data_IF_978836005426
#
_entry.id   IF_978836005426
#
_cell.length_a   1.000
_cell.length_b   1.000
_cell.length_c   1.000
_cell.angle_alpha   90.00
_cell.angle_beta   90.00
_cell.angle_gamma   90.00
#
_symmetry.space_group_name_H-M   'P 1'
#
loop_
_entity.id
_entity.type
_entity.pdbx_description
1 polymer ?
#
# COMPACT_ATOMS: atom_id res chain seq x y z
N UNK A 1 35.30 -47.13 13.65
CA UNK A 1 35.38 -45.80 12.53
C UNK A 1 33.78 -45.40 13.48
N UNK A 2 33.90 -44.93 14.29
CA UNK A 2 32.64 -44.50 14.69
C UNK A 2 33.02 -43.30 15.43
N UNK A 3 32.24 -42.24 15.42
CA UNK A 3 32.64 -40.75 16.71
C UNK A 3 33.34 -39.40 15.48
N UNK A 4 32.64 -38.79 14.89
CA UNK A 4 32.63 -37.63 14.36
C UNK A 4 31.22 -36.64 13.92
N UNK A 5 29.98 -37.60 14.28
CA UNK A 5 28.87 -36.76 13.42
C UNK A 5 28.47 -36.11 15.09
N UNK A 6 28.34 -36.80 15.96
CA UNK A 6 27.40 -36.12 17.08
C UNK A 6 28.34 -34.95 17.64
N UNK A 7 29.89 -34.35 17.43
CA UNK A 7 30.30 -33.64 18.15
C UNK A 7 29.68 -32.27 16.92
N UNK A 8 29.76 -32.06 15.79
CA UNK A 8 28.97 -31.10 14.82
C UNK A 8 27.90 -30.86 15.38
N UNK A 9 26.97 -31.78 15.50
CA UNK A 9 25.74 -31.24 15.81
C UNK A 9 25.39 -30.62 17.31
N UNK A 10 26.55 -30.77 18.12
CA UNK A 10 26.64 -30.09 19.90
C UNK A 10 27.10 -28.54 19.74
N UNK A 11 27.35 -28.43 18.54
CA UNK A 11 28.31 -27.13 18.42
C UNK A 11 27.43 -26.48 17.30
N UNK A 12 26.84 -26.99 16.34
CA UNK A 12 25.49 -25.95 15.75
C UNK A 12 24.59 -25.87 16.78
N UNK A 13 23.88 -26.79 17.46
CA UNK A 13 22.77 -26.72 18.06
C UNK A 13 22.24 -24.62 18.78
N UNK A 14 23.53 -24.68 19.25
CA UNK A 14 23.36 -23.81 20.18
C UNK A 14 22.72 -22.05 19.34
N UNK A 15 23.23 -22.53 18.51
CA UNK A 15 22.87 -21.92 17.02
C UNK A 15 21.73 -21.51 16.49
N UNK A 16 21.65 -22.75 16.24
CA UNK A 16 20.41 -22.92 15.72
C UNK A 16 18.86 -22.33 16.70
N UNK A 17 19.45 -22.95 17.95
CA UNK A 17 17.87 -22.32 19.17
C UNK A 17 18.29 -21.32 19.16
N UNK A 18 19.24 -20.28 19.30
CA UNK A 18 19.22 -18.74 19.24
C UNK A 18 18.48 -18.25 17.56
N UNK A 19 19.03 -19.00 16.55
CA UNK A 19 18.04 -18.62 15.54
C UNK A 19 16.80 -18.62 15.65
N UNK A 20 16.05 -19.76 16.15
CA UNK A 20 14.93 -20.23 16.55
C UNK A 20 14.37 -19.15 17.22
N UNK A 21 15.20 -18.83 17.99
CA UNK A 21 14.34 -17.88 19.30
C UNK A 21 14.30 -16.73 18.69
N UNK A 22 15.01 -16.15 17.78
CA UNK A 22 14.79 -14.92 17.35
C UNK A 22 13.98 -14.64 16.03
N UNK A 23 13.61 -15.97 15.22
CA UNK A 23 12.07 -15.87 14.79
C UNK A 23 11.11 -16.26 15.44
N UNK A 24 11.06 -16.56 16.81
CA UNK A 24 9.48 -16.73 17.09
C UNK A 24 9.54 -15.19 17.60
N UNK A 25 10.56 -14.58 18.41
CA UNK A 25 10.27 -13.77 18.76
C UNK A 25 9.85 -12.32 17.81
N UNK A 26 10.41 -12.36 16.83
CA UNK A 26 10.28 -11.85 15.60
C UNK A 26 8.91 -12.35 14.81
N UNK A 27 8.11 -13.33 14.91
CA UNK A 27 6.83 -13.80 14.70
C UNK A 27 5.95 -12.94 16.02
N UNK A 28 6.20 -12.92 17.40
CA UNK A 28 5.22 -12.91 18.41
C UNK A 28 5.33 -11.32 18.14
N UNK A 29 6.51 -10.60 17.97
CA UNK A 29 6.44 -8.96 17.70
C UNK A 29 5.93 -8.57 16.87
N UNK A 30 5.35 -9.30 14.88
CA UNK A 30 4.81 -9.27 13.64
C UNK A 30 3.59 -9.49 14.40
N UNK A 31 2.71 -10.27 15.24
CA UNK A 31 1.43 -10.65 15.83
C UNK A 31 0.98 -9.22 17.34
N UNK A 32 1.77 -8.69 17.51
CA UNK A 32 1.79 -7.57 18.41
C UNK A 32 1.35 -6.15 17.89
N UNK A 33 1.49 -5.74 16.64
CA UNK A 33 2.06 -5.21 15.56
C UNK A 33 0.87 -5.24 14.96
N UNK A 34 0.36 -6.09 14.46
CA UNK A 34 -0.81 -6.68 13.85
C UNK A 34 -2.17 -6.68 14.50
N UNK A 35 -1.68 -6.71 16.25
CA UNK A 35 -3.01 -6.81 17.25
C UNK A 35 -3.06 -4.94 17.61
N UNK A 36 -2.03 -4.22 16.92
CA UNK A 36 -2.37 -2.59 17.32
C UNK A 36 -1.97 -2.19 18.58
N UNK A 37 -1.27 -3.55 19.25
CA UNK A 37 -0.60 -3.38 20.62
C UNK A 37 0.94 -2.77 21.07
N UNK A 38 1.65 -3.00 19.87
CA UNK A 38 2.62 -2.10 19.63
C UNK A 38 2.80 -1.73 18.40
N UNK A 39 2.79 0.17 18.42
CA UNK A 39 3.83 1.00 16.96
C UNK A 39 5.44 0.32 16.51
N UNK A 40 5.00 -0.52 15.30
CA UNK A 40 6.04 -0.41 14.45
C UNK A 40 6.98 0.41 13.93
N UNK A 41 7.87 1.28 14.24
CA UNK A 41 8.83 2.46 14.20
C UNK A 41 9.80 1.39 13.16
N UNK A 42 10.12 1.62 11.88
CA UNK A 42 11.03 0.85 11.35
C UNK A 42 12.44 1.78 11.32
N UNK A 43 12.87 1.32 11.81
CA UNK A 43 14.68 1.60 12.11
C UNK A 43 14.79 2.60 10.97
N UNK A 44 14.18 2.18 9.78
CA UNK A 44 14.77 2.66 8.57
C UNK A 44 14.06 4.45 8.16
N UNK A 45 12.46 4.35 9.07
CA UNK A 45 11.90 5.20 9.29
C UNK A 45 12.86 6.24 10.00
N UNK A 46 13.88 6.08 11.09
CA UNK A 46 14.62 6.86 11.66
C UNK A 46 15.57 7.27 10.89
N UNK A 47 16.27 6.53 9.47
CA UNK A 47 16.90 6.68 8.21
C UNK A 47 16.81 7.83 7.54
N UNK A 48 16.05 8.54 7.69
CA UNK A 48 15.53 9.05 6.73
C UNK A 48 15.30 8.93 5.05
N UNK A 49 15.48 7.34 4.67
CA UNK A 49 16.04 6.80 3.95
C UNK A 49 14.23 6.69 2.73
N UNK A 50 13.48 6.33 3.90
CA UNK A 50 12.10 5.81 3.30
C UNK A 50 11.27 7.38 3.26
N UNK A 51 10.42 7.05 1.64
CA UNK A 51 9.74 8.12 1.29
C UNK A 51 8.68 7.81 1.45
N UNK A 52 7.74 8.77 1.48
CA UNK A 52 6.13 8.21 1.03
C UNK A 52 4.97 9.34 0.03
N UNK A 53 4.59 8.26 -0.73
CA UNK A 53 4.12 8.99 -1.64
C UNK A 53 2.39 9.17 -2.12
N UNK A 54 2.02 10.26 -2.00
CA UNK A 54 0.49 10.80 -2.19
C UNK A 54 0.40 10.67 -3.42
N UNK A 55 -0.57 9.39 -3.76
CA UNK A 55 -1.23 9.45 -5.02
C UNK A 55 -2.71 9.57 -5.25
N UNK A 56 -2.98 9.67 -6.20
CA UNK A 56 -5.06 9.72 -6.63
C UNK A 56 -4.70 9.22 -8.02
N UNK A 57 -5.88 8.30 -7.96
CA UNK A 57 -6.17 7.79 -9.43
C UNK A 57 -6.25 8.53 -10.84
N UNK A 58 -6.04 8.22 -11.90
CA UNK A 58 -5.51 9.26 -13.06
C UNK A 58 -7.52 8.89 -13.89
N UNK A 59 -8.76 9.05 -13.26
CA UNK A 59 -9.93 8.68 -13.42
C UNK A 59 -11.11 9.76 -13.94
N UNK A 60 -10.41 10.81 -13.88
CA UNK A 60 -11.18 12.58 -13.96
C UNK A 60 -12.21 12.57 -12.84
N UNK A 61 -12.35 11.57 -11.80
CA UNK A 61 -13.22 12.01 -11.10
C UNK A 61 -12.41 12.35 -9.20
N UNK A 62 -11.21 12.81 -9.76
CA UNK A 62 -11.01 13.25 -7.90
C UNK A 62 -11.25 14.63 -7.66
N UNK A 63 -11.34 14.98 -6.60
CA UNK A 63 -11.70 16.63 -6.44
C UNK A 63 -10.59 17.44 -6.32
N UNK A 64 -10.50 19.22 -6.36
CA UNK A 64 -9.34 19.75 -6.11
C UNK A 64 -8.16 19.53 -5.65
N UNK A 65 -8.78 19.32 -4.65
CA UNK A 65 -7.91 19.01 -3.18
C UNK A 65 -6.98 17.97 -3.07
N UNK A 66 -7.64 16.91 -3.91
CA UNK A 66 -7.13 15.83 -3.88
C UNK A 66 -5.95 15.12 -4.77
N UNK A 67 -6.29 16.40 -6.39
CA UNK A 67 -5.21 16.42 -8.01
C UNK A 67 -4.56 17.26 -7.23
N UNK A 68 -4.24 18.51 -6.37
CA UNK A 68 -3.44 19.61 -5.74
C UNK A 68 -2.56 18.64 -5.33
N UNK A 69 -2.79 17.88 -4.24
CA UNK A 69 -2.08 16.78 -3.51
C UNK A 69 -1.47 15.73 -4.24
N UNK A 70 -1.86 15.53 -5.58
CA UNK A 70 -1.17 14.16 -6.15
C UNK A 70 0.24 14.55 -6.57
N UNK A 71 1.20 13.78 -6.30
CA UNK A 71 2.74 13.74 -6.60
C UNK A 71 2.95 14.40 -5.53
N UNK A 72 2.48 14.67 -4.11
CA UNK A 72 3.03 15.01 -3.12
C UNK A 72 4.18 13.96 -1.93
N UNK A 73 5.71 13.98 -1.79
CA UNK A 73 6.39 13.56 -1.53
C UNK A 73 6.38 13.89 0.35
N UNK A 74 6.80 13.21 1.52
CA UNK A 74 7.00 12.93 2.62
C UNK A 74 7.83 12.72 3.24
N UNK A 75 8.42 12.95 4.06
CA UNK A 75 9.48 12.23 5.11
C UNK A 75 8.49 11.45 6.25
N UNK A 76 9.44 10.39 6.41
CA UNK A 76 8.41 9.48 7.66
C UNK A 76 8.08 10.42 8.98
N UNK A 77 9.14 11.14 8.97
CA UNK A 77 8.56 11.98 10.23
C UNK A 77 7.56 13.25 10.69
N UNK A 78 7.37 13.53 9.00
CA UNK A 78 6.57 14.44 8.70
C UNK A 78 4.74 13.18 9.17
N UNK A 79 5.05 12.24 8.13
CA UNK A 79 3.58 11.32 8.13
C UNK A 79 3.76 10.51 9.32
N UNK A 80 4.26 10.33 10.47
CA UNK A 80 4.54 9.65 11.46
C UNK A 80 3.55 11.12 12.65
N UNK A 81 3.58 12.05 12.32
CA UNK A 81 2.66 13.59 13.13
C UNK A 81 0.90 13.18 13.57
N UNK A 82 0.43 13.19 14.40
CA UNK A 82 -0.67 12.46 14.57
C UNK A 82 -1.69 13.89 13.90
N UNK A 83 -1.41 15.09 13.79
CA UNK A 83 -1.77 16.14 13.35
C UNK A 83 -1.72 16.26 11.58
N UNK A 84 -0.96 14.97 11.17
CA UNK A 84 -0.10 15.10 9.69
C UNK A 84 -1.76 14.51 8.86
N UNK A 85 -2.10 15.91 7.91
CA UNK A 85 -2.63 15.94 6.86
C UNK A 85 -1.70 16.06 5.50
N UNK A 86 -1.98 15.06 4.38
CA UNK A 86 -1.20 15.42 3.06
C UNK A 86 -1.54 16.05 2.06
N UNK A 87 -2.88 17.47 2.57
CA UNK A 87 -3.38 17.95 1.91
C UNK A 87 -3.59 19.64 2.14
N UNK A 88 -3.40 20.67 1.86
CA UNK A 88 -3.65 21.72 1.85
C UNK A 88 -4.95 21.85 2.76
N UNK A 89 -6.11 21.24 1.90
CA UNK A 89 -7.79 21.82 2.27
C UNK A 89 -8.05 20.54 2.15
N UNK A 90 -9.49 20.53 3.08
CA UNK A 90 -9.87 19.16 3.19
C UNK A 90 -10.97 18.79 1.37
N UNK A 91 -11.05 17.40 1.63
CA UNK A 91 -11.43 16.34 0.43
C UNK A 91 -13.22 16.78 0.36
N UNK A 92 -12.88 17.40 -0.85
CA UNK A 92 -15.02 17.56 -1.05
C UNK A 92 -15.81 16.28 -1.33
N UNK A 93 -14.80 15.11 -1.55
CA UNK A 93 -15.55 13.88 -2.12
C UNK A 93 -14.64 12.58 -1.29
N UNK A 94 -14.55 12.55 0.13
CA UNK A 94 -13.91 11.75 0.62
C UNK A 94 -14.06 10.30 -0.11
N UNK A 95 -15.76 10.15 -0.05
CA UNK A 95 -16.36 8.81 -0.93
C UNK A 95 -15.52 8.38 -1.82
N UNK A 96 -15.35 9.28 -3.25
CA UNK A 96 -14.45 8.70 -4.48
C UNK A 96 -13.31 9.09 -4.26
N UNK A 97 -12.73 10.23 -3.77
CA UNK A 97 -11.42 10.10 -3.76
C UNK A 97 -10.64 9.02 -3.14
N UNK A 98 -10.47 8.21 -3.27
CA UNK A 98 -9.88 6.89 -3.11
C UNK A 98 -7.58 7.54 -3.01
N UNK A 99 -7.34 7.92 -1.98
CA UNK A 99 -6.08 8.34 -1.74
C UNK A 99 -5.14 7.13 -1.74
N UNK A 100 -4.12 7.22 -2.26
CA UNK A 100 -2.85 5.79 -1.84
C UNK A 100 -2.04 6.89 -0.94
N UNK A 101 -1.25 6.56 0.31
CA UNK A 101 0.02 7.08 0.64
C UNK A 101 0.92 5.66 0.56
N UNK A 102 1.68 6.18 -0.35
CA UNK A 102 2.84 4.33 -0.48
C UNK A 102 3.89 4.20 -0.24
N UNK A 103 4.50 4.22 0.98
CA UNK A 103 6.08 4.27 1.47
C UNK A 103 6.90 3.51 0.76
N UNK A 104 7.95 3.89 0.36
CA UNK A 104 9.13 3.21 -0.19
C UNK A 104 10.63 3.72 0.13
N UNK A 105 11.58 2.98 0.02
CA UNK A 105 12.71 3.00 0.64
C UNK A 105 13.63 3.49 -0.71
N UNK A 106 13.05 3.31 -1.98
CA UNK A 106 13.93 4.39 -2.72
C UNK A 106 15.39 3.94 -3.15
N UNK A 107 15.73 2.64 -3.10
CA UNK A 107 16.91 2.56 -3.46
C UNK A 107 17.87 2.37 -5.18
N UNK A 108 16.87 3.36 -5.97
CA UNK A 108 17.68 3.47 -7.38
C UNK A 108 17.75 4.97 -7.19
N UNK A 109 17.87 5.53 -8.76
CA UNK A 109 18.59 6.47 -8.76
C UNK A 109 17.54 8.11 -8.70
N UNK A 110 16.52 7.81 -9.60
CA UNK A 110 15.52 8.44 -9.45
C UNK A 110 14.90 8.65 -8.00
N UNK A 111 14.42 7.59 -7.14
CA UNK A 111 14.36 7.73 -5.88
C UNK A 111 14.94 8.06 -4.93
N UNK A 112 16.55 7.69 -5.41
CA UNK A 112 17.35 8.83 -4.35
C UNK A 112 17.47 10.39 -4.53
N UNK A 113 17.32 10.87 -5.82
CA UNK A 113 17.52 12.53 -6.39
C UNK A 113 16.40 12.63 -5.31
N UNK A 114 14.64 12.09 -5.55
CA UNK A 114 13.83 12.54 -4.70
C UNK A 114 14.01 12.98 -3.15
N UNK A 115 14.78 11.61 -2.53
CA UNK A 115 15.15 11.81 -1.07
C UNK A 115 15.88 13.01 -1.07
N UNK A 116 17.23 12.83 -1.55
CA UNK A 116 18.23 14.20 -1.60
C UNK A 116 17.22 15.65 -1.58
N UNK A 117 16.69 15.86 -2.37
CA UNK A 117 15.78 17.11 -2.64
C UNK A 117 14.52 17.45 -1.25
N UNK A 118 14.03 16.31 -0.81
CA UNK A 118 13.22 16.16 0.21
C UNK A 118 14.13 16.92 1.54
N UNK A 119 15.10 15.86 1.52
CA UNK A 119 15.96 16.29 2.75
C UNK A 119 17.11 17.85 2.25
N UNK A 120 16.68 18.26 1.95
CA UNK A 120 17.36 19.54 1.44
C UNK A 120 16.20 20.87 1.67
N UNK A 121 14.58 20.34 1.75
CA UNK A 121 13.46 20.93 1.98
C UNK A 121 13.66 21.44 3.18
N UNK A 122 14.28 20.54 4.28
CA UNK A 122 14.43 20.56 5.77
C UNK A 122 13.21 20.81 6.18
N UNK A 123 12.98 21.89 6.96
CA UNK A 123 11.50 21.89 8.19
C UNK A 123 10.50 21.01 7.36
N UNK A 124 9.96 21.58 5.94
CA UNK A 124 8.81 21.35 5.38
C UNK A 124 8.46 20.17 4.95
N UNK A 125 9.87 19.04 4.88
CA UNK A 125 9.58 17.54 5.01
C UNK A 125 8.88 17.01 3.82
N UNK A 126 8.54 18.00 3.14
CA UNK A 126 7.28 17.72 1.66
C UNK A 126 8.12 18.32 0.48
N UNK A 127 8.03 17.82 -0.46
CA UNK A 127 8.15 18.00 -1.55
C UNK A 127 6.91 17.21 -2.75
N UNK A 128 6.74 18.38 -3.94
CA UNK A 128 5.77 18.33 -4.81
C UNK A 128 6.49 17.97 -6.57
N UNK A 129 6.80 16.60 -6.20
CA UNK A 129 6.53 16.28 -7.94
C UNK A 129 6.10 16.43 -9.24
N UNK A 130 6.36 16.86 -10.00
CA UNK A 130 5.69 17.40 -11.35
C UNK A 130 5.11 15.75 -11.68
N UNK A 131 4.36 15.48 -13.12
CA UNK A 131 3.43 13.87 -13.04
C UNK A 131 4.68 13.67 -14.05
N UNK A 132 5.53 14.47 -14.56
CA UNK A 132 6.96 13.58 -15.26
C UNK A 132 7.93 13.26 -14.45
N UNK A 133 8.50 14.00 -13.47
CA UNK A 133 9.12 13.61 -12.24
C UNK A 133 8.31 12.27 -11.28
N UNK A 134 7.10 12.49 -11.03
CA UNK A 134 6.28 10.65 -11.11
C UNK A 134 6.84 9.81 -11.81
N UNK A 135 6.50 9.99 -12.74
CA UNK A 135 6.84 9.07 -14.33
C UNK A 135 8.08 8.48 -13.93
N UNK A 136 8.88 9.67 -13.97
CA UNK A 136 10.35 8.70 -14.38
C UNK A 136 10.64 8.17 -12.89
N UNK A 137 10.20 8.89 -11.64
CA UNK A 137 10.30 7.60 -10.26
C UNK A 137 9.75 6.10 -10.55
N UNK A 138 8.67 6.24 -11.35
CA UNK A 138 8.15 4.81 -11.19
C UNK A 138 8.34 3.99 -12.35
N UNK A 139 9.04 4.53 -13.59
CA UNK A 139 9.45 3.95 -14.99
C UNK A 139 11.29 3.51 -14.43
N UNK A 140 11.73 4.10 -13.23
CA UNK A 140 13.38 4.13 -13.47
C UNK A 140 13.44 2.86 -12.74
N UNK A 141 14.79 2.26 -13.13
CA UNK A 141 15.43 0.87 -12.78
C UNK A 141 15.53 0.46 -11.35
N UNK A 142 13.83 0.55 -10.39
CA UNK A 142 13.70 0.16 -9.46
C UNK A 142 14.10 -1.28 -9.20
N UNK A 143 13.65 -2.29 -10.27
CA UNK A 143 13.88 -3.52 -10.16
C UNK A 143 14.67 -4.11 -9.99
N UNK A 144 15.77 -3.74 -9.78
CA UNK A 144 17.49 -4.00 -10.18
C UNK A 144 17.81 -3.28 -8.55
N UNK A 145 16.70 -2.55 -7.78
CA UNK A 145 17.73 -2.05 -7.05
C UNK A 145 17.87 -2.83 -5.68
N UNK A 146 18.40 -2.75 -4.58
CA UNK A 146 18.72 -3.82 -3.18
C UNK A 146 17.16 -3.34 -2.49
N UNK A 147 16.19 -2.56 -3.14
CA UNK A 147 14.93 -2.32 -2.04
C UNK A 147 14.03 -2.75 -3.14
N UNK A 148 14.14 -3.35 -4.10
CA UNK A 148 13.25 -3.69 -5.25
C UNK A 148 12.09 -4.69 -4.78
N UNK A 149 12.12 -5.82 -3.85
CA UNK A 149 11.33 -7.04 -3.04
C UNK A 149 10.16 -5.81 -2.15
N UNK A 150 11.09 -5.49 -1.90
CA UNK A 150 10.06 -4.19 -0.74
C UNK A 150 9.44 -3.34 -1.02
N UNK A 151 9.71 -2.46 -2.21
CA UNK A 151 9.23 -1.33 -2.98
C UNK A 151 8.49 -1.64 -3.93
N UNK A 152 8.43 -3.05 -4.39
CA UNK A 152 7.37 -3.62 -5.44
C UNK A 152 5.69 -3.32 -5.62
N UNK A 153 5.58 -3.32 -4.19
CA UNK A 153 3.87 -3.17 -4.46
C UNK A 153 3.56 -1.80 -4.23
N UNK A 154 4.31 -0.96 -3.72
CA UNK A 154 4.31 0.42 -3.52
C UNK A 154 4.13 0.87 -4.69
N UNK A 155 5.35 0.64 -5.62
CA UNK A 155 5.37 0.74 -7.07
C UNK A 155 4.55 0.77 -7.90
N UNK A 156 4.41 -0.80 -7.84
CA UNK A 156 3.06 -1.06 -8.75
C UNK A 156 1.96 -0.31 -8.60
N UNK A 157 1.52 -0.24 -6.90
CA UNK A 157 0.26 0.56 -6.87
C UNK A 157 0.00 2.62 -7.67
N UNK A 158 1.67 2.57 -7.05
CA UNK A 158 1.03 4.13 -7.77
C UNK A 158 1.61 4.18 -9.34
N UNK A 159 1.99 3.23 -10.08
CA UNK A 159 2.12 3.11 -11.12
C UNK A 159 0.95 3.21 -12.11
N UNK A 160 -0.04 2.01 -11.32
CA UNK A 160 -1.79 1.30 -11.80
C UNK A 160 -2.55 2.43 -11.38
N UNK A 161 -2.44 3.32 -9.88
CA UNK A 161 -3.20 4.70 -9.77
C UNK A 161 -2.91 6.22 -11.31
N UNK A 162 -1.50 6.00 -11.50
CA UNK A 162 -1.20 7.15 -12.91
C UNK A 162 -1.17 6.68 -13.91
N UNK A 163 -2.07 5.06 -14.26
CA UNK A 163 -2.15 4.94 -15.45
C UNK A 163 -3.54 3.62 -15.71
N UNK A 164 -4.29 4.23 -14.55
CA UNK A 164 -5.55 3.88 -14.91
C UNK A 164 -6.25 3.69 -16.00
N UNK A 165 -6.64 5.29 -16.81
CA UNK A 165 -7.32 5.40 -17.68
C UNK A 165 -6.62 4.54 -18.76
N UNK A 166 -4.94 4.99 -19.17
CA UNK A 166 -4.28 4.55 -20.05
C UNK A 166 -4.51 3.38 -20.62
N UNK A 167 -4.09 2.55 -19.45
CA UNK A 167 -3.78 0.95 -19.63
C UNK A 167 -4.76 0.75 -18.31
N UNK A 168 -5.97 0.07 -18.47
CA UNK A 168 -6.76 -0.34 -17.09
C UNK A 168 -6.27 -1.84 -16.48
N UNK A 169 -5.77 -2.24 -17.76
CA UNK A 169 -5.45 -4.43 -17.34
C UNK A 169 -4.37 -4.16 -16.62
N UNK A 170 -3.33 -3.14 -17.32
CA UNK A 170 -2.50 -2.98 -16.31
C UNK A 170 -2.39 -3.11 -14.59
N UNK A 171 -3.63 -1.99 -14.22
CA UNK A 171 -3.76 -0.98 -13.52
C UNK A 171 -4.99 -2.55 -12.36
N UNK A 172 -5.59 -3.63 -13.30
CA UNK A 172 -5.89 -4.51 -12.50
C UNK A 172 -5.02 -5.51 -12.42
N UNK A 173 -4.46 -5.52 -12.95
CA UNK A 173 -3.22 -7.03 -12.51
C UNK A 173 -2.29 -6.63 -11.38
N UNK A 174 -2.17 -5.08 -11.16
CA UNK A 174 -1.48 -4.60 -10.17
C UNK A 174 -2.13 -4.61 -8.54
N UNK A 175 -3.62 -4.11 -8.74
CA UNK A 175 -4.52 -4.21 -7.95
C UNK A 175 -4.77 -5.19 -7.45
N UNK A 176 -4.45 -6.71 -8.12
CA UNK A 176 -4.64 -8.17 -7.59
C UNK A 176 -3.29 -8.56 -6.98
N UNK A 177 -2.44 -7.82 -7.58
CA UNK A 177 -0.58 -8.49 -7.17
C UNK A 177 -0.92 -7.63 -5.19
N UNK A 178 -1.37 -6.24 -4.96
CA UNK A 178 -1.49 -6.24 -3.78
C UNK A 178 -2.22 -6.93 -3.48
N UNK A 179 -3.92 -7.10 -3.33
CA UNK A 179 -4.46 -7.53 -2.51
C UNK A 179 -4.17 -8.94 -1.85
N UNK A 180 -3.23 -9.90 -3.25
CA UNK A 180 -2.33 -11.45 -2.45
C UNK A 180 -1.39 -11.28 -2.12
N UNK A 181 -0.37 -10.14 -2.64
CA UNK A 181 0.96 -10.68 -1.92
C UNK A 181 0.90 -9.34 -0.39
N UNK A 182 0.65 -8.45 -0.57
CA UNK A 182 0.51 -7.69 0.49
C UNK A 182 0.21 -8.47 1.50
N UNK A 183 1.70 -8.73 2.23
CA UNK A 183 1.59 -9.85 3.56
C UNK A 183 2.38 -9.04 4.52
N UNK A 184 3.39 -8.08 4.59
CA UNK A 184 4.16 -7.58 5.12
C UNK A 184 3.37 -6.26 5.74
N UNK A 185 3.67 -6.50 7.42
CA UNK A 185 2.68 -4.77 7.56
C UNK A 185 2.86 -3.43 7.00
N UNK A 186 4.44 -3.00 6.14
CA UNK A 186 4.08 -2.14 5.28
C UNK A 186 3.40 -2.19 4.29
N UNK A 187 3.20 -3.35 3.71
CA UNK A 187 2.14 -3.50 2.35
C UNK A 187 0.97 -3.68 2.71
N UNK A 188 0.40 -3.63 4.31
CA UNK A 188 -1.21 -3.79 4.30
C UNK A 188 -1.88 -2.44 4.35
N UNK A 189 -1.29 -1.19 4.57
CA UNK A 189 -2.04 -0.14 4.20
C UNK A 189 -2.41 -0.30 2.63
N UNK A 190 -1.64 -0.74 1.49
CA UNK A 190 -2.24 -0.71 0.33
C UNK A 190 -3.12 -1.41 -0.13
N UNK A 191 -3.95 -2.72 1.10
CA UNK A 191 -4.91 -3.84 0.65
C UNK A 191 -6.56 -3.10 0.02
N UNK A 192 -6.75 -2.12 1.20
CA UNK A 192 -8.03 -2.11 1.17
C UNK A 192 -7.62 -1.02 0.57
N UNK A 193 -7.12 0.04 -0.48
CA UNK A 193 -7.24 0.77 -1.55
C UNK A 193 -6.91 0.28 -2.65
N UNK A 194 -6.32 -0.96 -2.53
CA UNK A 194 -6.32 -1.86 -4.03
C UNK A 194 -7.54 -2.31 -4.31
N UNK A 195 -7.99 -2.70 -3.28
CA UNK A 195 -10.10 -3.58 -3.30
C UNK A 195 -10.59 -2.24 -4.18
N UNK A 196 -10.84 -1.16 -3.43
CA UNK A 196 -11.49 -0.10 -3.61
C UNK A 196 -11.55 0.50 -4.77
N UNK A 197 -10.05 0.72 -5.66
CA UNK A 197 -9.88 0.80 -6.61
C UNK A 197 -10.08 -0.20 -7.82
N UNK A 198 -9.49 -1.44 -7.55
CA UNK A 198 -10.15 -2.76 -8.60
C UNK A 198 -11.42 -2.55 -8.57
N UNK A 199 -12.20 -2.68 -7.75
CA UNK A 199 -13.67 -2.12 -8.17
C UNK A 199 -14.22 -1.21 -9.03
N UNK A 200 -13.32 0.06 -8.79
CA UNK A 200 -13.88 0.96 -9.42
C UNK A 200 -13.66 0.97 -10.83
N UNK A 201 -12.22 0.29 -11.54
CA UNK A 201 -11.68 0.24 -12.80
C UNK A 201 -12.71 -1.30 -13.42
N UNK A 202 -13.05 -2.06 -12.86
CA UNK A 202 -13.87 -3.24 -13.21
C UNK A 202 -15.38 -2.44 -13.43
N UNK A 203 -15.32 -1.87 -12.62
CA UNK A 203 -16.94 -1.06 -12.87
C UNK A 203 -17.14 -0.39 -14.03
N UNK A 204 -15.93 0.75 -14.33
CA UNK A 204 -15.59 1.42 -15.61
C UNK A 204 -15.69 0.78 -16.79
N UNK A 205 -14.64 -0.63 -16.46
CA UNK A 205 -15.36 -1.73 -17.87
C UNK A 205 -16.33 -2.33 -18.04
N UNK A 206 -17.38 -2.08 -17.29
CA UNK A 206 -18.46 -3.49 -17.17
C UNK A 206 -18.14 -4.31 -17.24
N UNK A 207 -17.21 -4.75 -16.58
CA UNK A 207 -16.82 -6.26 -16.05
C UNK A 207 -17.88 -6.13 -14.82
N UNK A 208 -18.81 -6.37 -14.52
CA UNK A 208 -20.05 -6.47 -13.50
C UNK A 208 -19.92 -7.45 -12.28
N UNK A 209 -19.58 -8.87 -13.12
CA UNK A 209 -19.77 -10.11 -12.66
C UNK A 209 -18.31 -10.04 -11.71
N UNK A 210 -17.19 -9.56 -12.49
CA UNK A 210 -16.17 -9.63 -11.42
C UNK A 210 -16.51 -8.68 -10.45
N UNK A 211 -16.39 -7.35 -10.87
CA UNK A 211 -16.75 -6.39 -9.58
C UNK A 211 -17.61 -6.83 -8.69
N UNK A 212 -18.86 -7.13 -8.54
CA UNK A 212 -19.10 -8.14 -7.54
C UNK A 212 -18.52 -9.57 -6.63
N UNK A 213 -17.87 -9.93 -7.57
CA UNK A 213 -17.73 -11.33 -6.95
C UNK A 213 -16.27 -10.34 -6.08
N UNK A 214 -15.69 -9.72 -6.55
CA UNK A 214 -14.36 -8.94 -5.79
C UNK A 214 -15.10 -8.07 -4.44
N UNK A 215 -16.33 -7.55 -4.41
CA UNK A 215 -16.91 -6.83 -3.52
C UNK A 215 -17.55 -8.05 -2.15
N UNK A 216 -17.68 -8.90 -2.84
CA UNK A 216 -18.14 -10.34 -2.08
C UNK A 216 -16.77 -10.77 -1.34
N UNK A 217 -15.55 -11.13 -1.82
CA UNK A 217 -14.63 -11.37 -1.52
C UNK A 217 -13.62 -10.36 -0.47
N UNK A 218 -14.28 -8.93 -0.65
CA UNK A 218 -14.00 -7.99 0.46
C UNK A 218 -14.61 -8.27 1.62
N UNK A 219 -15.65 -7.98 1.61
CA UNK A 219 -16.96 -8.88 2.80
C UNK A 219 -16.50 -10.00 3.63
N UNK A 220 -15.83 -10.79 3.02
CA UNK A 220 -15.72 -12.03 3.39
C UNK A 220 -14.28 -12.07 4.10
N UNK A 221 -13.40 -11.29 3.78
CA UNK A 221 -12.05 -11.06 4.00
C UNK A 221 -11.75 -10.31 5.31
N UNK A 222 -13.26 -9.15 5.41
CA UNK A 222 -13.60 -8.12 6.27
C UNK A 222 -14.72 -8.12 6.75
N UNK A 223 -15.06 -9.05 7.68
CA UNK A 223 -16.65 -9.77 8.28
C UNK A 223 -16.66 -7.81 9.31
N UNK A 224 -18.13 -7.93 9.53
CA UNK A 224 -18.12 -6.67 10.22
C UNK A 224 -18.17 -6.99 11.70
N UNK A 225 -18.11 -8.24 12.25
CA UNK A 225 -18.20 -8.84 13.58
C UNK A 225 -16.80 -9.09 13.63
N UNK A 226 -16.40 -8.44 15.15
CA UNK A 226 -15.10 -9.23 15.87
C UNK A 226 -14.56 -7.22 16.16
N UNK A 227 -13.27 -7.39 16.80
CA UNK A 227 -12.38 -6.32 16.56
C UNK A 227 -11.77 -5.66 15.55
N UNK A 228 -12.03 -4.40 15.07
CA UNK A 228 -11.30 -3.97 13.75
C UNK A 228 -9.94 -4.01 14.16
N UNK A 229 -8.85 -4.73 13.11
CA UNK A 229 -7.83 -4.33 13.32
C UNK A 229 -6.43 -3.09 12.68
N UNK A 230 -5.72 -2.90 13.09
CA UNK A 230 -4.71 -1.69 11.95
C UNK A 230 -4.83 -2.31 10.71
N UNK A 231 -5.49 -1.26 9.96
CA UNK A 231 -5.34 -1.61 8.16
C UNK A 231 -6.65 -2.10 7.89
N UNK A 232 -7.69 -2.63 8.94
CA UNK A 232 -8.58 -2.68 8.54
C UNK A 232 -9.83 -1.65 7.43
N UNK A 233 -10.51 -2.28 7.09
CA UNK A 233 -11.51 -0.75 6.22
C UNK A 233 -12.17 -0.51 7.25
N UNK A 234 -12.10 0.96 6.92
CA UNK A 234 -13.16 2.16 8.03
C UNK A 234 -14.58 1.83 7.49
N UNK A 235 -15.14 2.54 8.28
CA UNK A 235 -17.09 2.29 8.74
C UNK A 235 -17.12 3.24 7.00
N UNK A 236 -16.54 4.16 6.17
CA UNK A 236 -16.50 5.02 5.62
C UNK A 236 -16.20 4.07 4.17
N UNK A 237 -14.99 3.31 4.00
CA UNK A 237 -14.75 2.37 2.75
C UNK A 237 -15.81 1.25 3.15
N UNK A 238 -15.89 0.51 4.16
CA UNK A 238 -16.97 -0.72 3.88
C UNK A 238 -18.33 0.08 3.30
N UNK A 239 -19.14 1.33 3.91
CA UNK A 239 -20.11 2.11 3.33
C UNK A 239 -20.07 2.01 1.91
N UNK A 240 -19.03 2.34 1.43
CA UNK A 240 -18.76 2.41 -0.57
C UNK A 240 -18.80 1.35 -1.16
N UNK A 241 -18.32 0.31 -0.35
CA UNK A 241 -18.37 -1.71 -0.96
C UNK A 241 -19.72 -1.59 -1.31
N UNK A 242 -20.34 -1.53 0.30
CA UNK A 242 -21.89 -1.85 0.14
C UNK A 242 -22.80 -1.24 -0.86
N UNK A 243 -22.38 0.24 -1.17
CA UNK A 243 -23.42 0.59 -1.97
C UNK A 243 -23.05 0.72 -3.49
N UNK A 244 -21.85 0.35 -3.33
CA UNK A 244 -21.27 -0.66 -5.07
C UNK A 244 -22.25 -2.07 -4.94
N UNK A 245 -21.91 -2.76 -4.47
CA UNK A 245 -23.00 -3.84 -3.74
C UNK A 245 -24.09 -3.84 -4.82
N UNK A 246 -24.66 -3.20 -3.88
CA UNK A 246 -26.08 -2.39 -4.19
C UNK A 246 -26.18 -2.72 -6.28
N UNK A 247 -25.85 -1.43 -6.24
CA UNK A 247 -25.46 -0.47 -7.79
C UNK A 247 -25.20 -1.92 -8.92
N UNK A 248 -24.45 -2.99 -8.37
CA UNK A 248 -24.29 -4.35 -9.51
C UNK A 248 -25.24 -5.42 -9.34
N UNK A 249 -25.61 -5.49 -8.00
CA UNK A 249 -26.61 -6.04 -8.24
C UNK A 249 -27.90 -5.98 -9.15
N UNK A 250 -28.52 -4.71 -8.84
CA UNK A 250 -29.33 -4.03 -9.91
C UNK A 250 -29.15 -3.82 -11.31
N UNK A 251 -27.96 -3.28 -11.51
CA UNK A 251 -27.07 -3.55 -13.16
C UNK A 251 -27.27 -4.92 -13.65
N UNK A 252 -27.19 -6.50 -12.94
CA UNK A 252 -27.21 -7.45 -13.41
C UNK A 252 -28.53 -8.37 -13.22
N UNK A 253 -29.10 -8.22 -12.45
CA UNK A 253 -30.76 -8.05 -12.95
C UNK A 253 -31.41 -7.66 -14.17
N UNK A 254 -31.25 -6.39 -14.48
CA UNK A 254 -31.72 -5.99 -15.39
C UNK A 254 -31.06 -6.21 -16.91
N UNK A 255 -29.54 -6.90 -16.89
CA UNK A 255 -28.81 -7.67 -18.14
C UNK A 255 -29.39 -8.97 -18.39
N UNK A 256 -29.87 -9.76 -16.88
CA UNK A 256 -30.90 -11.26 -17.18
C UNK A 256 -32.51 -11.38 -17.70
N UNK A 257 -32.98 -10.10 -17.82
CA UNK A 257 -33.83 -9.95 -18.14
C UNK A 257 -34.41 -9.89 -19.89
#
# INVERSE_FOLDING_TARGET
MSGSSAFVISNILPYLCGILALLLLWQYHQKQVLTGRIQSIDIFDRSGIRIYVFATPDDGQICKACWEANGMVYLPSQVANKDFVPRGSSCANSGRCTIVMAGMYGAWLEARNVVHRLRAAGRTGSLKLSAQELSELLKGNWEQSVSAATDRLAVLMLAALSGEKKNPEAAINAYRLAIREAKEVHDLPLVVPAYLRLAEVLVNMSRTDEALALVQEFEERYPREGRTRPYDPTETQRGLMAIKKSRLKTASVGRRA
#
